data_IF_739969472957
#
_entry.id   IF_739969472957
#
_cell.length_a   1.000
_cell.length_b   1.000
_cell.length_c   1.000
_cell.angle_alpha   90.00
_cell.angle_beta   90.00
_cell.angle_gamma   90.00
#
_symmetry.space_group_name_H-M   'P 1'
#
loop_
_entity.id
_entity.type
_entity.pdbx_description
1 polymer ?
#
# COMPACT_ATOMS: atom_id res chain seq x y z
N UNK A 1 -12.45 15.04 -1.72
CA UNK A 1 -11.03 15.32 -0.56
C UNK A 1 -10.29 16.65 -1.71
N UNK A 2 -11.01 17.83 -1.10
CA UNK A 2 -9.69 19.26 -1.46
C UNK A 2 -8.66 18.98 -1.04
N UNK A 3 -7.72 18.75 -2.43
CA UNK A 3 -5.92 18.80 -1.74
C UNK A 3 -5.25 20.49 -2.18
N UNK A 4 -4.68 21.14 -1.33
CA UNK A 4 -4.25 22.17 -1.30
C UNK A 4 -2.94 21.89 -1.71
N UNK A 5 -2.30 20.77 -1.74
CA UNK A 5 -1.02 20.62 -2.86
C UNK A 5 -1.59 20.39 -4.08
N UNK A 6 -2.65 19.88 -4.47
CA UNK A 6 -2.68 19.61 -5.86
C UNK A 6 -3.56 21.00 -6.51
N UNK A 7 -3.88 21.37 -5.45
CA UNK A 7 -5.35 22.38 -6.21
C UNK A 7 -6.14 22.27 -6.58
N UNK A 8 -6.46 20.36 -6.33
CA UNK A 8 -8.09 20.10 -6.96
C UNK A 8 -8.04 19.08 -5.85
N UNK A 9 -9.57 18.51 -6.54
CA UNK A 9 -10.00 17.78 -5.16
C UNK A 9 -9.35 15.98 -6.08
N UNK A 10 -8.72 15.50 -5.15
CA UNK A 10 -7.94 14.02 -5.10
C UNK A 10 -9.02 12.98 -4.85
N UNK A 11 -9.30 12.07 -5.72
CA UNK A 11 -10.27 10.89 -5.65
C UNK A 11 -9.63 9.49 -5.17
N UNK A 12 -9.90 9.22 -4.13
CA UNK A 12 -9.20 8.14 -3.65
C UNK A 12 -10.30 6.57 -3.87
N UNK A 13 -9.91 5.64 -4.62
CA UNK A 13 -9.99 4.29 -4.90
C UNK A 13 -10.19 3.12 -4.15
N UNK A 14 -11.11 2.67 -3.74
CA UNK A 14 -10.94 1.31 -3.02
C UNK A 14 -12.11 0.45 -3.57
N UNK A 15 -12.21 -0.98 -2.84
CA UNK A 15 -13.46 -2.16 -3.47
C UNK A 15 -13.36 -3.20 -1.63
N UNK A 16 -14.38 -3.15 -1.35
CA UNK A 16 -15.10 -3.37 -0.25
C UNK A 16 -15.04 -4.96 -0.45
N UNK A 17 -14.94 -5.61 0.34
CA UNK A 17 -15.50 -7.14 0.03
C UNK A 17 -15.77 -7.41 1.28
N UNK A 18 -16.97 -7.64 1.86
CA UNK A 18 -18.13 -7.76 2.26
C UNK A 18 -18.34 -9.73 2.42
N UNK A 19 -18.36 -10.16 4.09
CA UNK A 19 -18.71 -11.42 4.02
C UNK A 19 -20.21 -11.70 3.39
N UNK A 20 -20.81 -12.76 2.92
CA UNK A 20 -21.82 -13.22 2.40
C UNK A 20 -22.82 -13.26 3.07
N UNK A 21 -22.76 -13.28 4.61
CA UNK A 21 -24.08 -12.81 5.45
C UNK A 21 -23.53 -11.32 5.94
N UNK A 22 -23.50 -10.47 5.14
CA UNK A 22 -23.01 -8.97 5.72
C UNK A 22 -24.19 -8.49 6.11
N UNK A 23 -24.03 -8.06 6.92
CA UNK A 23 -25.50 -6.98 7.77
C UNK A 23 -25.07 -5.85 8.47
N UNK A 24 -24.98 -4.39 7.33
CA UNK A 24 -25.27 -3.16 7.94
C UNK A 24 -25.58 -2.57 8.83
N UNK A 25 -26.69 -3.15 9.32
CA UNK A 25 -27.55 -2.50 10.42
C UNK A 25 -27.16 -3.02 11.92
N UNK A 26 -26.25 -4.28 11.64
CA UNK A 26 -25.66 -4.34 12.73
C UNK A 26 -25.34 -3.74 13.93
N UNK A 27 -25.31 -4.07 15.52
CA UNK A 27 -24.99 -2.90 16.51
C UNK A 27 -23.62 -2.80 16.60
N UNK A 28 -22.76 -4.02 15.91
CA UNK A 28 -21.26 -3.98 16.62
C UNK A 28 -20.34 -3.62 15.35
N UNK A 29 -19.70 -2.76 14.62
CA UNK A 29 -18.97 -2.85 13.74
C UNK A 29 -18.12 -4.14 13.00
N UNK A 30 -18.30 -4.29 11.92
CA UNK A 30 -16.98 -5.54 11.43
C UNK A 30 -15.91 -5.41 11.35
N UNK A 31 -14.63 -6.26 12.25
CA UNK A 31 -13.37 -6.09 11.75
C UNK A 31 -13.18 -5.66 10.38
N UNK A 32 -12.31 -4.64 10.24
CA UNK A 32 -11.85 -4.76 8.40
C UNK A 32 -10.30 -4.52 8.63
N UNK A 33 -10.07 -5.34 7.42
CA UNK A 33 -8.55 -5.60 7.18
C UNK A 33 -8.15 -4.32 5.86
N UNK A 34 -7.32 -3.35 5.70
CA UNK A 34 -7.11 -2.66 4.63
C UNK A 34 -6.15 -3.02 3.87
N UNK A 35 -5.93 -3.65 2.68
CA UNK A 35 -5.39 -4.52 2.08
C UNK A 35 -4.67 -3.66 0.86
N UNK A 36 -3.23 -3.67 0.71
CA UNK A 36 -2.35 -2.81 -0.45
C UNK A 36 -1.51 -3.52 -1.28
N UNK A 37 -2.30 -3.18 -2.56
CA UNK A 37 -1.08 -4.22 -3.27
C UNK A 37 0.25 -4.02 -4.09
N UNK A 38 0.94 -4.68 -4.40
CA UNK A 38 2.23 -4.55 -4.65
C UNK A 38 1.81 -3.11 -6.15
N UNK A 39 3.53 -2.79 -6.35
CA UNK A 39 3.46 -1.72 -7.40
C UNK A 39 2.83 -2.58 -9.03
N UNK A 40 2.01 -1.72 -9.78
CA UNK A 40 0.97 -1.87 -10.65
C UNK A 40 -0.15 -2.12 -10.44
N UNK A 41 -0.71 -2.85 -8.56
CA UNK A 41 -1.94 -2.87 -8.59
C UNK A 41 -2.75 -2.07 -8.30
N UNK A 42 -3.97 -2.48 -8.33
CA UNK A 42 -4.93 -1.75 -7.88
C UNK A 42 -6.17 -2.32 -7.34
N UNK A 43 -7.22 -1.76 -7.29
CA UNK A 43 -8.43 -1.75 -6.38
C UNK A 43 -9.12 -2.91 -7.36
N UNK A 44 -9.11 -3.34 -8.42
CA UNK A 44 -9.75 -3.77 -9.43
C UNK A 44 -9.43 -4.90 -9.50
N UNK A 45 -8.44 -5.49 -8.80
CA UNK A 45 -8.15 -7.04 -8.62
C UNK A 45 -8.78 -7.49 -7.41
N UNK A 46 -9.21 -7.22 -7.06
CA UNK A 46 -10.36 -7.14 -5.47
C UNK A 46 -11.46 -8.90 -6.28
N UNK A 47 -11.75 -8.63 -6.95
CA UNK A 47 -12.39 -9.69 -7.57
C UNK A 47 -11.53 -11.01 -7.55
N UNK A 48 -10.44 -10.73 -7.99
CA UNK A 48 -9.86 -12.63 -8.25
C UNK A 48 -9.27 -12.25 -6.52
N UNK A 49 -9.12 -11.46 -5.77
CA UNK A 49 -8.76 -11.54 -3.76
C UNK A 49 -10.10 -11.87 -3.51
N UNK A 50 -11.23 -12.02 -4.00
CA UNK A 50 -12.54 -12.45 -3.22
C UNK A 50 -12.56 -14.15 -3.26
N UNK A 51 -12.08 -14.31 -4.07
CA UNK A 51 -12.19 -15.82 -4.71
C UNK A 51 -10.79 -16.54 -3.47
N UNK A 52 -9.65 -16.04 -3.27
CA UNK A 52 -8.71 -16.39 -2.19
C UNK A 52 -9.28 -16.19 -0.77
N UNK A 53 -10.04 -14.99 -0.46
CA UNK A 53 -10.69 -14.84 0.92
C UNK A 53 -11.77 -15.59 1.31
N UNK A 54 -12.82 -15.66 0.06
CA UNK A 54 -13.97 -16.76 0.71
C UNK A 54 -13.52 -18.91 0.48
N UNK A 55 -12.34 -18.77 0.32
CA UNK A 55 -11.98 -20.30 0.57
C UNK A 55 -11.39 -20.35 2.18
N UNK A 56 -11.42 -19.37 2.92
CA UNK A 56 -11.55 -19.57 4.35
C UNK A 56 -12.50 -19.70 5.38
N UNK A 57 -12.54 -20.66 6.67
CA UNK A 57 -13.29 -20.82 7.55
C UNK A 57 -13.43 -19.10 8.60
N UNK A 58 -12.74 -17.76 8.04
CA UNK A 58 -13.02 -17.07 8.73
C UNK A 58 -13.60 -15.80 7.69
N UNK A 59 -14.14 -16.14 6.81
CA UNK A 59 -14.07 -14.91 5.46
C UNK A 59 -15.81 -13.84 5.72
N UNK A 60 -16.66 -15.08 6.85
CA UNK A 60 -17.85 -14.49 7.06
C UNK A 60 -17.59 -13.20 8.42
N UNK A 61 -16.64 -13.06 9.18
CA UNK A 61 -15.76 -12.22 10.80
C UNK A 61 -15.23 -10.80 10.00
N UNK A 62 -14.67 -11.12 8.63
CA UNK A 62 -14.09 -9.80 8.52
C UNK A 62 -14.49 -9.14 7.35
N UNK A 63 -14.48 -7.75 7.32
CA UNK A 63 -14.95 -7.24 5.79
C UNK A 63 -12.98 -6.80 5.37
N UNK A 64 -13.24 -6.48 3.92
CA UNK A 64 -11.50 -6.14 3.52
C UNK A 64 -11.91 -5.02 2.77
N UNK A 65 -10.93 -4.57 2.20
CA UNK A 65 -10.96 -3.17 1.73
C UNK A 65 -9.54 -2.85 0.73
N UNK A 66 -9.86 -3.43 -0.51
CA UNK A 66 -8.46 -3.15 -1.05
C UNK A 66 -8.63 -1.78 -1.79
N UNK A 67 -7.35 -1.53 -1.01
CA UNK A 67 -7.13 0.32 -1.52
C UNK A 67 -6.02 0.18 -2.71
N UNK A 68 -6.34 1.36 -3.55
CA UNK A 68 -5.49 1.73 -4.44
C UNK A 68 -4.45 2.96 -4.04
N UNK A 69 -3.24 2.04 -4.83
CA UNK A 69 -2.09 3.35 -4.39
C UNK A 69 -1.64 3.57 -5.55
N UNK A 70 -1.98 3.91 -7.27
CA UNK A 70 -1.51 3.83 -8.28
C UNK A 70 -1.50 5.67 -7.90
N UNK A 71 -0.72 5.90 -8.74
CA UNK A 71 -0.13 7.84 -9.23
C UNK A 71 0.17 7.76 -10.37
N UNK A 72 -0.22 8.57 -11.13
CA UNK A 72 0.75 8.95 -12.49
C UNK A 72 1.90 8.33 -12.55
N UNK A 73 2.74 8.77 -11.31
CA UNK A 73 4.49 8.30 -10.95
C UNK A 73 4.45 7.12 -10.72
N UNK A 74 3.63 5.99 -10.48
CA UNK A 74 3.59 4.47 -9.89
C UNK A 74 3.14 4.68 -8.44
N UNK A 75 3.42 4.15 -7.34
CA UNK A 75 2.78 3.82 -6.08
C UNK A 75 3.06 4.95 -5.27
N UNK A 76 1.59 5.19 -4.94
CA UNK A 76 2.28 6.55 -3.69
C UNK A 76 2.73 5.79 -2.15
N UNK A 77 2.69 5.08 -1.96
CA UNK A 77 2.74 3.95 -0.96
C UNK A 77 2.25 4.25 0.43
N UNK A 78 1.19 5.34 0.79
CA UNK A 78 0.22 5.40 1.24
C UNK A 78 1.14 6.42 2.18
N UNK A 79 2.25 7.31 1.89
CA UNK A 79 2.81 8.17 2.61
C UNK A 79 2.99 9.61 2.51
N UNK A 80 3.06 10.55 3.32
CA UNK A 80 2.54 12.30 2.92
C UNK A 80 4.33 12.56 2.33
N UNK A 81 4.06 13.09 1.04
CA UNK A 81 5.32 13.09 0.45
C UNK A 81 5.32 14.83 -0.44
N UNK A 82 6.33 14.94 -0.59
CA UNK A 82 7.03 16.45 -1.43
C UNK A 82 6.32 15.63 -2.90
N UNK A 83 6.52 14.28 -3.50
CA UNK A 83 5.71 14.35 -4.74
C UNK A 83 4.74 13.90 -4.97
N UNK A 84 3.64 12.71 -3.63
CA UNK A 84 2.06 12.69 -4.02
C UNK A 84 1.51 13.41 -3.13
N UNK A 85 1.77 14.51 -2.20
CA UNK A 85 1.06 14.75 -1.38
C UNK A 85 0.60 14.34 -0.21
N UNK A 86 -0.03 15.08 0.48
CA UNK A 86 -0.82 14.23 2.06
C UNK A 86 -1.23 12.47 1.48
N UNK A 87 -1.06 11.89 1.33
CA UNK A 87 -1.86 10.19 0.93
C UNK A 87 -1.99 9.78 2.31
N UNK A 88 -1.14 9.26 3.42
CA UNK A 88 -1.29 8.81 4.64
C UNK A 88 -2.53 9.79 5.34
N UNK A 89 -2.05 10.82 5.29
CA UNK A 89 -3.56 12.20 6.18
C UNK A 89 -4.49 11.65 5.69
N UNK A 90 -4.67 11.84 3.88
CA UNK A 90 -5.96 12.24 3.38
C UNK A 90 -6.52 10.46 3.48
N UNK A 91 -5.94 9.53 3.71
CA UNK A 91 -6.28 8.10 3.98
C UNK A 91 -7.13 7.94 5.98
N UNK A 92 -6.25 8.95 6.49
CA UNK A 92 -6.55 7.98 7.74
C UNK A 92 -7.84 9.15 8.69
N UNK A 93 -7.49 10.76 7.96
CA UNK A 93 -9.02 11.49 8.45
C UNK A 93 -9.55 11.68 7.51
N UNK A 94 -9.92 11.41 6.28
CA UNK A 94 -11.09 11.44 5.28
C UNK A 94 -11.19 10.00 4.74
N UNK A 95 -10.60 9.20 4.22
CA UNK A 95 -10.95 7.98 2.97
C UNK A 95 -11.53 7.06 3.93
N UNK A 96 -10.54 6.64 5.46
CA UNK A 96 -10.87 5.00 5.97
C UNK A 96 -12.51 5.35 6.76
N UNK A 97 -12.35 6.68 7.45
CA UNK A 97 -13.62 7.08 8.27
C UNK A 97 -14.73 7.46 7.53
N UNK A 98 -14.75 7.26 5.93
CA UNK A 98 -15.96 7.58 4.75
C UNK A 98 -16.30 6.10 5.11
N UNK A 99 -15.35 5.19 4.96
CA UNK A 99 -15.49 3.82 4.10
C UNK A 99 -16.52 2.86 5.71
N UNK A 100 -15.76 3.42 6.61
CA UNK A 100 -16.11 3.11 7.97
C UNK A 100 -17.68 3.37 8.28
N UNK A 101 -18.21 4.63 8.50
CA UNK A 101 -19.43 4.93 8.42
C UNK A 101 -20.51 4.37 7.34
N UNK A 102 -20.23 4.06 6.16
CA UNK A 102 -20.90 4.04 4.92
C UNK A 102 -20.69 2.03 4.58
N UNK A 103 -19.91 1.66 5.74
CA UNK A 103 -20.18 0.26 5.50
C UNK A 103 -20.62 -0.16 6.87
N UNK A 104 -20.42 0.54 7.58
CA UNK A 104 -19.91 -0.13 9.46
C UNK A 104 -19.27 -1.16 9.67
N UNK A 105 -17.90 -0.65 9.30
CA UNK A 105 -16.48 -0.98 9.71
C UNK A 105 -16.12 -0.28 10.74
N UNK A 106 -14.76 -1.33 11.37
CA UNK A 106 -13.79 -0.49 12.05
C UNK A 106 -14.34 0.12 13.19
N UNK A 107 -14.05 1.21 13.02
CA UNK A 107 -14.85 2.31 14.55
C UNK A 107 -13.99 2.62 15.41
N UNK A 108 -13.09 1.71 16.00
CA UNK A 108 -11.35 1.90 16.29
C UNK A 108 -10.54 1.45 15.89
N UNK A 109 -9.49 1.56 16.63
CA UNK A 109 -8.38 1.27 16.59
C UNK A 109 -8.01 -0.90 16.63
N UNK A 110 -8.46 -1.04 17.77
CA UNK A 110 -8.76 -2.54 17.75
C UNK A 110 -9.46 -3.86 16.38
N UNK A 111 -10.19 -2.77 15.65
CA UNK A 111 -10.89 -3.38 14.91
C UNK A 111 -10.04 -2.98 12.85
N UNK A 112 -9.03 -2.16 13.24
CA UNK A 112 -8.41 -1.79 11.90
C UNK A 112 -6.91 -3.00 11.76
N UNK A 113 -7.16 -3.41 10.27
CA UNK A 113 -5.77 -4.39 10.27
C UNK A 113 -5.24 -3.51 9.21
N UNK A 114 -4.10 -3.79 9.13
CA UNK A 114 -2.92 -3.89 7.64
C UNK A 114 -2.75 -5.16 7.07
N UNK A 115 -2.83 -5.33 5.78
CA UNK A 115 -2.12 -5.93 4.89
C UNK A 115 -1.43 -5.64 3.97
N UNK A 116 -0.82 -6.15 3.48
CA UNK A 116 0.01 -5.73 1.44
C UNK A 116 1.26 -6.43 1.52
N UNK A 117 1.20 -6.21 0.20
CA UNK A 117 2.84 -7.17 -0.52
C UNK A 117 3.24 -6.57 -1.30
N UNK A 118 4.80 -6.43 -1.03
CA UNK A 118 5.81 -5.96 -1.90
C UNK A 118 5.96 -4.16 -1.64
N UNK A 119 5.62 -3.59 -2.61
CA UNK A 119 5.26 -1.98 -1.96
C UNK A 119 4.10 -1.47 -0.95
N UNK A 120 2.99 -2.52 -1.12
CA UNK A 120 1.89 -2.58 -0.40
C UNK A 120 2.56 -3.08 0.75
N UNK A 121 3.49 -4.06 0.82
CA UNK A 121 3.68 -4.64 2.02
C UNK A 121 4.54 -3.30 2.79
N UNK A 122 5.48 -2.32 2.31
CA UNK A 122 6.30 -1.49 2.74
C UNK A 122 5.26 -0.66 3.08
N UNK A 123 4.16 0.08 2.77
CA UNK A 123 3.19 0.79 3.09
C UNK A 123 2.35 0.56 4.53
N UNK A 124 1.69 -0.82 4.42
CA UNK A 124 1.18 -0.96 5.55
C UNK A 124 2.06 -1.08 6.56
N UNK A 125 3.62 -1.42 6.75
CA UNK A 125 3.86 -1.26 7.30
C UNK A 125 4.83 0.26 7.92
N UNK A 126 4.73 1.27 7.21
CA UNK A 126 4.81 2.62 7.22
C UNK A 126 3.88 2.70 7.96
N UNK A 127 2.54 3.02 7.51
CA UNK A 127 1.02 3.23 8.09
C UNK A 127 0.55 3.03 9.46
N UNK A 128 1.51 1.65 9.80
CA UNK A 128 1.37 1.27 11.42
C UNK A 128 2.32 1.97 12.11
N UNK A 129 3.46 1.95 11.66
CA UNK A 129 4.66 2.43 12.74
C UNK A 129 4.21 3.88 12.66
N UNK A 130 3.85 4.69 11.83
CA UNK A 130 3.17 6.34 11.80
C UNK A 130 1.74 6.31 12.52
N UNK A 131 1.09 4.83 12.48
CA UNK A 131 -0.08 5.29 13.39
C UNK A 131 -0.59 4.11 14.39
N UNK A 132 0.69 3.90 15.54
CA UNK A 132 0.20 2.52 15.95
C UNK A 132 -1.27 2.43 16.71
N UNK A 133 -1.76 3.63 17.07
CA UNK A 133 -2.92 3.53 18.11
C UNK A 133 -4.16 3.05 17.05
N UNK A 134 -4.37 3.80 15.76
CA UNK A 134 -5.08 4.02 15.02
C UNK A 134 -5.53 2.36 13.99
N UNK A 135 -3.94 1.84 14.19
CA UNK A 135 -4.12 0.04 13.19
C UNK A 135 -3.91 -0.99 14.90
N UNK A 136 -4.80 -2.10 15.03
CA UNK A 136 -4.09 -3.22 15.57
C UNK A 136 -2.98 -4.00 14.97
N UNK A 137 -2.59 -3.86 13.76
CA UNK A 137 -1.94 -5.26 13.68
C UNK A 137 -1.61 -4.64 12.24
N UNK A 138 -0.51 -5.82 11.66
CA UNK A 138 0.01 -5.21 10.34
C UNK A 138 0.60 -6.88 9.77
N UNK A 139 0.03 -7.33 8.59
CA UNK A 139 1.03 -8.18 7.77
C UNK A 139 1.40 -7.47 6.81
N UNK A 140 2.78 -7.77 6.76
CA UNK A 140 3.46 -6.87 5.86
C UNK A 140 4.01 -8.20 5.20
N UNK A 141 3.74 -8.67 3.49
CA UNK A 141 4.29 -9.46 2.97
C UNK A 141 5.46 -9.69 2.10
N UNK A 142 6.70 -9.57 1.95
CA UNK A 142 7.59 -9.65 1.29
C UNK A 142 7.97 -8.07 1.15
N UNK A 143 7.81 -6.93 1.76
CA UNK A 143 8.14 -5.68 1.33
C UNK A 143 9.33 -5.52 1.13
N UNK A 144 8.87 -4.29 -0.06
CA UNK A 144 10.33 -3.13 -0.41
C UNK A 144 11.30 -3.27 1.00
N UNK A 145 12.17 -2.94 0.62
CA UNK A 145 13.54 -2.40 1.74
C UNK A 145 12.60 -1.71 2.88
N UNK A 146 13.46 -2.30 4.11
CA UNK A 146 12.77 -0.86 4.79
C UNK A 146 13.47 -0.16 5.53
N UNK A 147 14.91 -0.28 5.09
CA UNK A 147 16.57 -0.31 5.35
C UNK A 147 17.17 0.84 4.75
N UNK A 148 17.08 1.96 4.56
CA UNK A 148 17.32 2.89 3.40
C UNK A 148 18.99 2.78 3.69
N UNK A 149 19.95 2.49 4.43
CA UNK A 149 21.12 1.86 4.21
C UNK A 149 21.20 1.20 3.17
N UNK A 150 20.28 0.27 2.93
CA UNK A 150 20.34 -0.96 1.89
C UNK A 150 19.29 -0.92 1.00
N UNK A 151 18.41 -0.13 0.28
CA UNK A 151 17.70 0.32 -0.47
C UNK A 151 18.25 -0.23 -1.67
N UNK A 152 18.00 -2.09 -1.85
CA UNK A 152 18.25 -2.82 -2.56
C UNK A 152 19.51 -3.34 -2.74
N UNK A 153 20.09 -2.25 -3.66
CA UNK A 153 22.04 -2.31 -3.54
C UNK A 153 22.58 -0.84 -2.92
N UNK A 154 22.24 0.11 -2.86
CA UNK A 154 22.87 1.37 -2.52
C UNK A 154 22.48 1.44 -0.93
N UNK A 155 23.04 2.86 -0.19
CA UNK A 155 22.79 3.25 0.77
C UNK A 155 22.31 4.92 0.17
N UNK A 156 21.31 4.76 0.28
CA UNK A 156 20.69 6.19 0.62
C UNK A 156 20.83 7.32 1.19
N UNK A 157 21.41 7.58 2.06
CA UNK A 157 21.91 8.19 3.13
C UNK A 157 23.25 8.59 2.83
N UNK A 158 24.50 7.38 2.41
CA UNK A 158 25.46 8.40 1.51
C UNK A 158 25.51 9.34 0.85
N UNK A 159 26.64 9.65 1.01
CA UNK A 159 27.06 11.18 0.18
C UNK A 159 27.26 10.87 -1.46
N UNK A 160 26.04 11.77 -2.20
CA UNK A 160 25.83 11.27 -3.85
C UNK A 160 25.68 9.93 -4.25
N UNK A 161 24.67 9.50 -3.22
CA UNK A 161 24.08 8.14 -3.09
C UNK A 161 23.42 8.55 -4.91
N UNK A 162 23.42 7.04 -4.96
CA UNK A 162 22.80 6.96 -7.02
C UNK A 162 21.83 5.77 -7.02
N UNK A 163 20.89 5.64 -7.23
CA UNK A 163 19.97 4.49 -6.97
C UNK A 163 20.41 3.34 -8.94
N UNK A 164 21.15 4.82 -9.70
CA UNK A 164 20.93 3.88 -11.44
C UNK A 164 22.45 3.89 -11.28
N UNK A 165 24.01 3.59 -10.73
CA UNK A 165 24.64 3.70 -10.97
C UNK A 165 25.43 3.90 -9.86
N UNK A 166 26.71 3.00 -9.50
CA UNK A 166 27.53 2.60 -8.87
C UNK A 166 28.82 3.80 -8.55
N UNK A 167 29.73 3.70 -7.57
CA UNK A 167 30.89 4.32 -7.18
C UNK A 167 31.70 4.63 -8.62
N UNK A 168 31.52 2.95 -9.59
CA UNK A 168 32.76 3.25 -10.44
C UNK A 168 31.94 4.11 -11.83
N UNK A 169 30.45 4.54 -11.76
CA UNK A 169 29.38 4.50 -12.96
C UNK A 169 29.16 3.28 -13.83
N UNK A 170 29.42 2.46 -13.24
CA UNK A 170 28.74 1.22 -13.70
C UNK A 170 27.22 0.85 -12.93
N UNK A 171 26.26 0.48 -14.26
CA UNK A 171 24.87 0.82 -13.87
C UNK A 171 24.33 -0.31 -12.53
N UNK A 172 23.71 -0.11 -11.93
CA UNK A 172 23.13 -1.03 -11.19
C UNK A 172 21.80 -2.07 -11.42
N UNK A 173 22.05 -3.40 -11.54
CA UNK A 173 21.17 -4.18 -12.02
C UNK A 173 20.08 -4.22 -10.74
N UNK A 174 18.98 -3.92 -11.12
CA UNK A 174 17.75 -4.25 -10.57
C UNK A 174 17.25 -6.09 -10.62
N UNK A 175 17.80 -7.00 -11.54
CA UNK A 175 17.30 -8.11 -11.47
C UNK A 175 18.77 -9.55 -11.47
N UNK A 176 19.04 -10.13 -11.27
CA UNK A 176 19.88 -11.24 -11.26
C UNK A 176 19.24 -12.72 -11.95
N UNK A 177 20.27 -13.69 -12.71
CA UNK A 177 19.73 -14.54 -12.46
C UNK A 177 20.85 -15.37 -12.50
N UNK A 178 20.95 -16.17 -10.92
CA UNK A 178 21.68 -16.39 -10.53
C UNK A 178 22.74 -15.39 -10.08
N UNK A 179 23.96 -15.37 -11.10
CA UNK A 179 25.38 -14.21 -10.27
C UNK A 179 25.33 -13.03 -11.94
N UNK A 180 24.61 -13.65 -13.09
CA UNK A 180 24.53 -12.55 -14.07
C UNK A 180 23.11 -11.46 -14.27
N UNK A 181 23.52 -10.57 -14.22
CA UNK A 181 22.69 -9.39 -14.07
C UNK A 181 21.75 -9.53 -15.73
N UNK A 182 20.49 -8.99 -15.38
CA UNK A 182 19.57 -9.41 -16.64
C UNK A 182 18.44 -8.29 -16.43
N UNK A 183 18.09 -7.30 -15.84
CA UNK A 183 17.32 -6.27 -15.88
C UNK A 183 18.29 -4.70 -14.94
N UNK A 184 17.93 -3.64 -15.73
CA UNK A 184 19.08 -2.69 -15.34
C UNK A 184 17.49 -1.72 -15.56
N UNK A 185 17.71 -0.78 -14.35
CA UNK A 185 16.83 0.54 -14.35
C UNK A 185 16.60 1.14 -15.51
N UNK A 186 17.48 1.73 -16.61
CA UNK A 186 16.82 2.30 -17.38
C UNK A 186 16.21 1.38 -18.69
N UNK A 187 15.98 0.13 -18.39
CA UNK A 187 15.60 -0.85 -19.20
C UNK A 187 13.54 -0.75 -18.60
N UNK A 188 13.91 -0.31 -17.46
CA UNK A 188 12.37 -0.43 -16.68
C UNK A 188 11.42 0.63 -16.75
N UNK A 189 12.54 1.89 -16.91
CA UNK A 189 12.03 3.38 -17.36
C UNK A 189 11.49 3.36 -18.94
N UNK A 190 11.91 2.71 -19.79
CA UNK A 190 12.11 2.92 -21.22
C UNK A 190 10.88 2.24 -21.36
N UNK A 191 10.19 1.24 -20.30
CA UNK A 191 8.74 0.67 -20.53
C UNK A 191 7.24 0.97 -20.72
N UNK A 192 7.75 2.68 -19.85
CA UNK A 192 6.58 3.20 -19.42
C UNK A 192 6.63 4.57 -19.99
N UNK A 193 7.13 4.35 -21.00
CA UNK A 193 6.84 5.79 -22.21
C UNK A 193 6.32 5.34 -23.31
#
# INVERSE_FOLDING_TARGET
>A
MLSTFHGKEILHGGCVIVPDDYDPGREEPYPVMYWIGGFGSDHHGARMMKAYFTASDYDDQICRVILNAQTYSGHHVFADSANNGPRMTALIEEFIPYLEKTYNLGGSGEKRFLAGHSSGGWSSMWLQVQNPDFFNGVWSLAPDPLDFHYFQTPDLYAENANMYTDENGEERPLGRRGTTPVLFSRGFIAMDD
#
